data_IF_675999273261
#
_entry.id   IF_675999273261
#
_cell.length_a   1.000
_cell.length_b   1.000
_cell.length_c   1.000
_cell.angle_alpha   90.00
_cell.angle_beta   90.00
_cell.angle_gamma   90.00
#
_symmetry.space_group_name_H-M   'P 1'
#
loop_
_entity.id
_entity.type
_entity.pdbx_description
1 polymer ?
#
# COMPACT_ATOMS: atom_id res chain seq x y z
N UNK A 1 36.45 0.61 -16.96
CA UNK A 1 35.09 -0.12 -16.51
C UNK A 1 33.90 0.05 -17.61
N UNK A 2 33.50 -1.03 -17.69
CA UNK A 2 32.07 -1.64 -19.07
C UNK A 2 31.00 -0.47 -18.54
N UNK A 3 30.47 0.30 -18.79
CA UNK A 3 29.22 0.94 -18.53
C UNK A 3 28.35 -0.42 -18.52
N UNK A 4 27.68 -0.44 -17.09
CA UNK A 4 26.53 -1.07 -17.19
C UNK A 4 25.54 -0.77 -17.54
N UNK A 5 25.02 -1.55 -18.39
CA UNK A 5 23.75 -0.84 -19.49
C UNK A 5 22.06 -0.61 -18.66
N UNK A 6 21.78 0.22 -18.75
CA UNK A 6 20.77 0.93 -17.87
C UNK A 6 19.18 0.33 -18.25
N UNK A 7 18.98 -0.57 -16.84
CA UNK A 7 18.05 -1.48 -17.02
C UNK A 7 16.09 -0.23 -16.82
N UNK A 8 15.71 -0.63 -17.97
CA UNK A 8 14.16 -0.03 -18.02
C UNK A 8 13.13 -1.19 -17.93
N UNK A 9 12.52 -0.27 -16.59
CA UNK A 9 11.37 -1.54 -16.57
C UNK A 9 9.53 -0.62 -17.13
N UNK A 10 9.19 -1.24 -17.48
CA UNK A 10 7.69 -0.53 -17.88
C UNK A 10 6.71 -1.34 -17.08
N UNK A 11 6.14 -0.60 -15.98
CA UNK A 11 5.08 -1.35 -14.88
C UNK A 11 3.92 -0.96 -15.25
N UNK A 12 3.01 -1.92 -14.72
CA UNK A 12 1.44 -1.71 -14.67
C UNK A 12 1.01 -2.27 -13.29
N UNK A 13 0.35 -1.24 -13.09
CA UNK A 13 -0.59 -1.98 -11.47
C UNK A 13 -2.06 -1.76 -12.14
N UNK A 14 -2.85 -2.38 -11.74
CA UNK A 14 -4.62 -2.18 -11.56
C UNK A 14 -5.27 -3.50 -10.52
N UNK A 15 -4.36 -3.81 -9.89
CA UNK A 15 -4.84 -4.42 -8.48
C UNK A 15 -6.27 -4.01 -7.85
N UNK A 16 -6.65 -2.68 -7.82
CA UNK A 16 -8.02 -1.94 -7.18
C UNK A 16 -8.70 -1.31 -8.08
N UNK A 17 -8.31 0.28 -7.71
CA UNK A 17 -9.29 1.30 -8.32
C UNK A 17 -8.11 2.27 -8.99
N UNK A 18 -6.64 2.15 -8.79
CA UNK A 18 -5.71 2.80 -9.66
C UNK A 18 -5.82 1.89 -11.16
N UNK A 19 -5.80 2.75 -12.11
CA UNK A 19 -5.42 2.20 -13.60
C UNK A 19 -3.69 3.22 -13.57
N UNK A 20 -2.31 2.33 -13.18
CA UNK A 20 -1.47 2.97 -13.57
C UNK A 20 -0.48 2.13 -14.43
N UNK A 21 0.33 3.14 -14.97
CA UNK A 21 1.60 2.68 -15.66
C UNK A 21 3.24 3.84 -15.54
N UNK A 22 3.65 3.28 -15.20
CA UNK A 22 5.28 3.47 -14.99
C UNK A 22 6.65 3.27 -15.82
N UNK A 23 7.35 3.85 -16.15
CA UNK A 23 8.81 3.65 -16.21
C UNK A 23 9.72 3.54 -15.81
N UNK A 24 10.38 2.86 -15.09
CA UNK A 24 11.39 2.61 -13.95
C UNK A 24 12.52 2.02 -14.46
N UNK A 25 13.63 3.15 -14.08
CA UNK A 25 15.26 2.97 -14.55
C UNK A 25 15.79 2.37 -13.36
N UNK A 26 17.06 1.31 -13.63
CA UNK A 26 17.58 1.14 -12.48
C UNK A 26 16.90 0.36 -10.90
N UNK A 27 15.66 0.35 -11.43
CA UNK A 27 15.07 -0.07 -9.92
C UNK A 27 14.56 1.47 -8.95
N UNK A 28 15.67 2.23 -9.19
CA UNK A 28 15.33 3.15 -8.05
C UNK A 28 14.81 4.82 -9.08
N UNK A 29 15.14 4.93 -10.04
CA UNK A 29 14.88 6.27 -10.66
C UNK A 29 13.71 6.08 -11.42
N UNK A 30 12.28 6.80 -11.28
CA UNK A 30 11.10 7.32 -11.53
C UNK A 30 11.24 8.11 -12.81
N UNK A 31 11.09 7.46 -13.93
CA UNK A 31 11.08 8.15 -15.55
C UNK A 31 9.72 8.74 -15.57
N UNK A 32 8.78 7.71 -15.60
CA UNK A 32 7.12 8.19 -15.45
C UNK A 32 6.41 7.36 -14.48
N UNK A 33 5.42 8.07 -13.99
CA UNK A 33 4.21 7.21 -13.58
C UNK A 33 2.99 7.89 -13.55
N UNK A 34 2.21 7.33 -14.54
CA UNK A 34 0.78 8.02 -14.88
C UNK A 34 -0.62 6.89 -14.22
N UNK A 35 -1.19 8.14 -13.16
CA UNK A 35 -2.41 7.37 -12.22
C UNK A 35 -3.78 7.78 -12.82
N UNK A 36 -4.63 7.01 -13.49
CA UNK A 36 -5.99 7.42 -13.71
C UNK A 36 -6.90 6.77 -12.67
N UNK A 37 -6.70 7.49 -11.41
CA UNK A 37 -8.02 7.27 -10.03
C UNK A 37 -9.32 6.83 -10.39
N UNK A 38 -9.73 6.03 -9.80
CA UNK A 38 -11.22 6.04 -10.31
C UNK A 38 -12.04 6.47 -8.40
N UNK A 39 -11.31 7.02 -7.44
CA UNK A 39 -11.79 7.09 -6.52
C UNK A 39 -13.10 7.80 -6.24
N UNK A 40 -12.95 9.03 -7.80
CA UNK A 40 -14.24 9.93 -7.52
C UNK A 40 -15.48 9.03 -8.21
N UNK A 41 -15.13 8.16 -8.60
CA UNK A 41 -16.10 7.34 -8.99
C UNK A 41 -16.90 6.31 -7.78
N UNK A 42 -15.98 5.91 -7.10
CA UNK A 42 -16.26 5.01 -6.22
C UNK A 42 -16.82 5.66 -4.71
N UNK A 43 -17.02 6.75 -4.83
CA UNK A 43 -17.06 7.82 -4.23
C UNK A 43 -18.63 7.92 -4.22
N UNK A 44 -19.23 7.96 -5.15
CA UNK A 44 -20.74 7.93 -5.27
C UNK A 44 -21.20 6.41 -4.88
N UNK A 45 -20.99 5.55 -4.74
CA UNK A 45 -20.97 4.01 -4.12
C UNK A 45 -20.67 4.02 -2.25
N UNK A 46 -20.19 5.05 -2.43
CA UNK A 46 -19.37 4.37 -0.99
C UNK A 46 -18.11 3.84 -0.25
N UNK A 47 -17.37 2.95 -0.98
CA UNK A 47 -16.04 2.68 -1.35
C UNK A 47 -16.58 2.04 -2.87
N UNK A 48 -15.11 1.05 -2.84
CA UNK A 48 -14.75 -0.03 -4.55
C UNK A 48 -16.05 -0.95 -4.78
N UNK A 49 -16.40 -0.83 -5.68
CA UNK A 49 -16.76 -1.75 -6.26
C UNK A 49 -16.38 -2.73 -7.72
N UNK A 50 -15.99 -4.01 -7.42
CA UNK A 50 -15.37 -4.84 -8.15
C UNK A 50 -15.31 -4.76 -9.46
N UNK A 51 -16.55 -5.21 -9.92
CA UNK A 51 -17.13 -4.78 -11.33
C UNK A 51 -16.69 -4.02 -12.01
N UNK A 52 -17.25 -2.90 -11.28
CA UNK A 52 -17.11 -1.47 -12.06
C UNK A 52 -15.50 -1.25 -12.17
N UNK A 53 -14.75 -1.10 -11.27
CA UNK A 53 -13.37 -0.60 -11.01
C UNK A 53 -12.56 -1.93 -12.22
N UNK A 54 -12.70 -2.97 -12.48
CA UNK A 54 -12.60 -3.90 -13.66
C UNK A 54 -13.16 -3.39 -15.16
N UNK A 55 -14.17 -2.98 -15.16
CA UNK A 55 -14.37 -2.16 -16.78
C UNK A 55 -13.60 -1.07 -16.71
N UNK A 56 -13.53 -0.53 -15.68
CA UNK A 56 -12.61 1.02 -15.73
C UNK A 56 -11.38 0.97 -16.04
N UNK A 57 -10.61 -0.46 -15.51
CA UNK A 57 -8.93 -0.33 -16.03
C UNK A 57 -9.19 -0.59 -17.05
N UNK A 58 -10.10 -1.60 -18.28
CA UNK A 58 -10.30 -1.42 -19.51
C UNK A 58 -10.41 -0.50 -20.38
N UNK A 59 -11.55 0.23 -20.12
CA UNK A 59 -11.08 1.41 -20.64
C UNK A 59 -9.80 2.83 -20.45
N UNK A 60 -9.09 2.43 -19.75
CA UNK A 60 -7.72 3.27 -19.85
C UNK A 60 -6.40 2.78 -19.32
N UNK A 61 -6.51 1.07 -19.67
CA UNK A 61 -5.17 1.05 -19.38
C UNK A 61 -4.03 1.35 -20.66
N UNK A 62 -4.79 1.03 -21.92
CA UNK A 62 -3.68 1.55 -23.36
C UNK A 62 -3.25 3.34 -23.02
N UNK A 63 -4.51 4.07 -22.67
CA UNK A 63 -3.83 5.29 -22.55
C UNK A 63 -3.06 5.53 -21.25
N UNK A 64 -3.04 5.02 -20.26
CA UNK A 64 -1.79 5.20 -19.47
C UNK A 64 -0.89 4.84 -19.65
N UNK A 65 -0.39 3.67 -20.17
CA UNK A 65 0.43 2.97 -20.51
C UNK A 65 1.15 4.24 -22.13
N UNK A 66 0.84 4.52 -23.00
CA UNK A 66 0.79 5.23 -24.01
C UNK A 66 1.67 6.48 -23.14
N UNK A 67 0.74 6.95 -22.11
CA UNK A 67 1.19 8.43 -22.02
C UNK A 67 2.81 8.51 -21.03
N UNK A 68 2.48 6.84 -20.43
CA UNK A 68 3.85 6.51 -19.52
C UNK A 68 5.26 6.54 -20.48
N UNK A 69 5.03 5.94 -21.50
CA UNK A 69 6.23 5.69 -22.67
C UNK A 69 6.50 7.03 -22.89
N UNK A 70 5.50 8.06 -23.17
CA UNK A 70 5.69 9.12 -24.03
C UNK A 70 5.96 10.14 -22.77
N UNK A 71 5.94 9.99 -21.38
CA UNK A 71 6.47 10.95 -19.90
C UNK A 71 7.95 10.46 -19.92
N UNK A 72 8.26 9.46 -20.27
CA UNK A 72 9.62 9.00 -20.32
C UNK A 72 10.42 9.11 -21.29
N UNK A 73 9.72 9.41 -22.39
CA UNK A 73 11.01 9.96 -23.70
C UNK A 73 11.36 8.33 -24.22
N UNK A 74 10.79 7.44 -24.44
CA UNK A 74 11.18 5.87 -24.35
C UNK A 74 10.29 5.54 -25.45
N UNK A 75 10.34 4.09 -25.76
CA UNK A 75 9.62 2.95 -26.78
C UNK A 75 9.56 1.96 -26.10
N UNK A 76 8.45 1.48 -26.78
CA UNK A 76 8.72 -0.22 -26.34
C UNK A 76 10.17 -1.07 -26.64
N UNK A 77 10.92 -0.67 -27.66
CA UNK A 77 12.52 -1.09 -28.06
C UNK A 77 13.14 -0.94 -26.53
N UNK A 78 12.82 0.67 -26.20
CA UNK A 78 14.33 0.43 -25.05
C UNK A 78 13.97 -0.06 -23.57
N UNK A 79 12.69 -0.43 -23.54
CA UNK A 79 12.28 -0.97 -22.58
C UNK A 79 13.04 -2.32 -22.44
N UNK A 80 13.43 -2.76 -21.16
CA UNK A 80 14.51 -4.80 -21.02
C UNK A 80 13.31 -5.52 -20.46
N UNK A 81 12.25 -5.33 -19.62
CA UNK A 81 11.19 -6.34 -19.17
C UNK A 81 9.83 -5.34 -18.57
N UNK A 82 8.89 -6.84 -18.88
CA UNK A 82 7.47 -5.63 -18.87
C UNK A 82 7.20 -6.48 -16.75
N UNK A 83 7.05 -5.34 -16.07
CA UNK A 83 6.33 -5.68 -14.98
C UNK A 83 5.09 -5.73 -14.88
N UNK A 84 4.12 -6.31 -14.16
CA UNK A 84 2.38 -6.20 -13.55
C UNK A 84 2.49 -6.95 -12.65
N UNK A 85 1.61 -6.91 -11.71
CA UNK A 85 0.56 -7.01 -10.63
C UNK A 85 0.11 -7.89 -10.83
N UNK A 86 0.07 -9.01 -10.77
CA UNK A 86 -0.70 -10.04 -10.46
C UNK A 86 -1.68 -10.57 -9.17
N UNK A 87 -1.36 -10.15 -8.14
CA UNK A 87 -1.95 -10.44 -6.62
C UNK A 87 -1.15 -9.86 -5.92
N UNK A 88 -1.62 -9.76 -4.39
CA UNK A 88 -3.02 -9.80 -4.39
C UNK A 88 -3.94 -8.53 -4.77
N UNK A 89 -5.31 -8.69 -4.75
CA UNK A 89 -6.34 -7.79 -5.43
C UNK A 89 -7.66 -8.13 -6.03
N UNK A 90 -8.19 -7.19 -6.36
CA UNK A 90 -10.23 -8.01 -7.17
C UNK A 90 -9.36 -8.82 -8.32
N UNK A 91 -10.37 -9.67 -8.55
CA UNK A 91 -9.68 -10.90 -10.23
C UNK A 91 -9.79 -10.37 -11.05
N UNK A 92 -11.29 -9.29 -11.53
CA UNK A 92 -11.24 -8.67 -12.63
C UNK A 92 -10.36 -7.59 -13.14
N UNK A 93 -9.75 -6.72 -12.28
CA UNK A 93 -8.97 -5.80 -12.13
C UNK A 93 -7.62 -5.91 -12.68
N UNK A 94 -7.36 -7.27 -11.61
CA UNK A 94 -5.68 -7.89 -11.81
C UNK A 94 -5.63 -8.62 -13.19
N UNK A 95 -7.16 -8.94 -13.86
CA UNK A 95 -6.81 -10.12 -15.31
C UNK A 95 -6.79 -8.89 -16.34
N UNK A 96 -7.34 -7.46 -16.28
CA UNK A 96 -7.03 -6.48 -17.24
C UNK A 96 -5.22 -6.26 -16.87
N UNK A 97 -4.85 -5.93 -16.08
CA UNK A 97 -3.42 -5.26 -16.20
C UNK A 97 -2.54 -6.83 -16.59
N UNK A 98 -2.93 -8.04 -16.13
CA UNK A 98 -1.86 -9.33 -16.50
C UNK A 98 -2.27 -9.76 -17.98
N UNK A 99 -3.53 -9.36 -18.87
CA UNK A 99 -3.98 -10.12 -20.35
C UNK A 99 -2.83 -8.53 -21.13
N UNK A 100 -3.40 -7.18 -20.68
CA UNK A 100 -2.18 -6.10 -21.38
C UNK A 100 -0.83 -6.37 -20.79
N UNK A 101 -0.69 -7.04 -19.92
CA UNK A 101 1.26 -6.82 -19.84
C UNK A 101 1.75 -7.92 -20.93
N UNK A 102 1.08 -8.89 -20.60
CA UNK A 102 1.48 -10.51 -21.71
C UNK A 102 1.28 -9.99 -22.99
N UNK A 103 0.14 -9.14 -23.14
CA UNK A 103 0.26 -8.62 -24.91
C UNK A 103 0.90 -8.15 -25.45
N UNK A 104 1.16 -7.13 -24.55
CA UNK A 104 2.57 -6.29 -24.67
C UNK A 104 3.90 -7.05 -24.60
N UNK A 105 4.16 -7.66 -23.90
CA UNK A 105 5.89 -8.77 -23.47
C UNK A 105 5.74 -9.26 -24.83
N UNK A 106 4.55 -10.32 -25.11
CA UNK A 106 4.92 -11.24 -26.46
C UNK A 106 4.89 -10.40 -27.84
N UNK A 107 4.19 -9.36 -27.57
CA UNK A 107 4.18 -8.58 -29.06
C UNK A 107 5.95 -7.52 -29.38
N UNK A 108 6.64 -7.36 -28.26
CA UNK A 108 7.61 -6.65 -28.23
C UNK A 108 8.74 -7.69 -28.29
N UNK A 109 8.52 -9.07 -27.64
CA UNK A 109 9.19 -10.11 -27.27
C UNK A 109 10.66 -9.52 -25.96
N UNK A 110 9.58 -9.09 -24.91
CA UNK A 110 10.48 -8.73 -23.87
C UNK A 110 10.06 -9.47 -23.17
N UNK A 111 11.01 -10.21 -22.15
CA UNK A 111 10.16 -10.88 -20.44
C UNK A 111 9.38 -10.31 -19.86
N UNK A 112 8.39 -11.13 -19.25
CA UNK A 112 7.33 -10.93 -18.34
C UNK A 112 7.65 -10.96 -16.86
N UNK A 113 7.48 -10.17 -16.08
CA UNK A 113 7.84 -10.42 -14.25
C UNK A 113 6.25 -9.88 -14.23
N UNK A 114 5.57 -11.25 -13.07
CA UNK A 114 4.85 -11.03 -12.29
C UNK A 114 5.17 -10.57 -10.90
N UNK A 115 4.83 -9.35 -10.58
CA UNK A 115 4.96 -8.43 -9.00
C UNK A 115 3.29 -8.70 -7.86
N UNK A 116 4.42 -9.20 -7.00
CA UNK A 116 3.24 -9.29 -5.73
C UNK A 116 2.95 -7.51 -5.75
N UNK A 117 1.79 -7.35 -5.32
CA UNK A 117 1.24 -5.43 -4.95
C UNK A 117 1.87 -5.17 -3.49
N UNK A 118 2.10 -5.89 -2.27
CA UNK A 118 2.51 -5.27 -0.96
C UNK A 118 3.96 -5.79 -1.33
N UNK A 119 5.00 -6.41 -2.09
CA UNK A 119 6.08 -6.06 -2.56
C UNK A 119 6.15 -4.68 -3.26
N UNK A 120 5.27 -4.72 -3.96
CA UNK A 120 5.32 -2.93 -4.70
C UNK A 120 5.55 -1.57 -4.18
N UNK A 121 4.86 -1.86 -2.54
CA UNK A 121 4.25 -0.88 -1.27
C UNK A 121 5.70 -0.67 -0.67
N UNK A 122 6.25 -1.60 -0.61
CA UNK A 122 7.65 -1.74 0.17
C UNK A 122 8.55 -1.68 -0.90
N UNK A 123 8.98 -1.60 -1.94
CA UNK A 123 9.86 -0.91 -2.70
C UNK A 123 9.52 0.47 -3.03
N UNK A 124 8.49 0.71 -2.65
CA UNK A 124 8.05 2.53 -2.86
C UNK A 124 9.32 3.39 -1.97
N UNK A 125 9.40 2.96 -1.18
CA UNK A 125 10.55 3.28 -0.18
C UNK A 125 11.91 3.29 -0.96
N UNK A 126 12.23 2.20 -1.92
CA UNK A 126 13.89 2.69 -2.62
C UNK A 126 13.91 3.89 -3.57
N UNK A 127 12.60 4.18 -3.59
CA UNK A 127 12.25 5.37 -5.03
C UNK A 127 13.25 6.44 -4.38
N UNK A 128 12.50 6.77 -2.89
CA UNK A 128 13.46 8.26 -2.39
C UNK A 128 14.39 8.03 -1.57
N UNK A 129 14.64 6.78 -1.24
CA UNK A 129 15.69 6.37 0.18
C UNK A 129 16.67 5.41 -0.74
N UNK A 130 17.75 6.22 -1.56
CA UNK A 130 18.93 5.92 -2.47
C UNK A 130 19.58 4.53 -1.09
N UNK A 131 20.12 4.98 -0.02
CA UNK A 131 21.00 4.07 1.00
C UNK A 131 19.62 3.31 1.70
N UNK A 132 18.52 3.36 1.51
CA UNK A 132 17.97 1.88 1.84
C UNK A 132 17.81 0.83 1.36
N UNK A 133 18.47 -0.35 2.13
CA UNK A 133 18.69 -1.60 1.52
C UNK A 133 18.43 -2.35 2.55
N UNK A 134 17.84 -3.93 2.17
CA UNK A 134 18.15 -4.92 3.18
C UNK A 134 19.06 -5.23 4.19
N UNK A 135 18.82 -5.53 5.17
CA UNK A 135 17.36 -6.50 5.63
C UNK A 135 17.16 -4.82 6.51
N UNK A 136 15.71 -5.02 6.89
CA UNK A 136 15.13 -3.85 7.41
C UNK A 136 13.71 -4.35 7.40
N UNK A 137 12.66 -3.62 8.66
CA UNK A 137 11.19 -4.06 8.65
C UNK A 137 10.87 -2.83 7.94
N UNK A 138 9.49 -3.46 7.64
CA UNK A 138 8.70 -2.85 7.00
C UNK A 138 7.00 -3.21 7.45
N UNK A 139 6.40 -1.79 8.13
CA UNK A 139 4.87 -1.89 8.05
C UNK A 139 4.23 -1.46 7.50
N UNK A 140 3.48 -2.52 6.62
CA UNK A 140 2.65 -2.48 5.40
C UNK A 140 1.38 -2.19 5.49
N UNK A 141 0.51 -1.09 5.62
CA UNK A 141 -0.40 -0.38 6.12
C UNK A 141 -1.36 0.08 4.78
N UNK A 142 -2.65 -0.89 4.50
CA UNK A 142 -3.49 -0.17 3.40
C UNK A 142 -4.90 -0.75 3.66
N UNK A 143 -6.05 -0.55 2.77
CA UNK A 143 -6.98 -0.41 2.93
C UNK A 143 -7.26 -2.12 2.95
N UNK A 144 -6.55 -2.85 2.15
CA UNK A 144 -6.68 -3.90 2.33
C UNK A 144 -5.74 -5.03 3.55
N UNK A 145 -4.80 -4.24 3.90
CA UNK A 145 -3.53 -4.94 4.42
C UNK A 145 -2.95 -4.42 5.16
N UNK A 146 -2.77 -4.82 6.48
CA UNK A 146 -2.33 -4.78 7.90
C UNK A 146 -1.10 -6.09 7.95
N UNK A 147 0.08 -5.66 7.79
CA UNK A 147 1.41 -6.52 7.96
C UNK A 147 2.78 -5.66 8.32
N UNK A 148 3.39 -6.46 9.52
CA UNK A 148 4.50 -6.23 10.05
C UNK A 148 5.43 -7.37 9.29
N UNK A 149 6.54 -7.08 8.52
CA UNK A 149 7.34 -7.72 7.32
C UNK A 149 8.91 -7.27 7.97
N UNK A 150 9.92 -8.60 7.98
CA UNK A 150 10.82 -8.67 7.65
C UNK A 150 11.47 -8.50 6.51
N UNK A 151 11.93 -7.55 5.56
CA UNK A 151 12.74 -7.61 4.66
C UNK A 151 14.25 -8.01 4.97
N UNK A 152 14.47 -9.20 5.05
CA UNK A 152 15.92 -9.54 4.01
C UNK A 152 16.64 -9.67 3.25
N UNK A 153 16.16 -9.30 2.31
CA UNK A 153 16.54 -9.44 0.83
C UNK A 153 15.61 -8.82 -0.05
N UNK A 154 16.22 -8.30 -1.19
CA UNK A 154 15.44 -7.61 -2.31
C UNK A 154 14.70 -8.93 -2.74
N UNK A 155 12.92 -9.04 -3.00
CA UNK A 155 12.22 -10.24 -3.07
C UNK A 155 12.03 -10.99 -1.94
N UNK A 156 13.12 -11.06 -0.98
CA UNK A 156 12.67 -11.84 0.33
C UNK A 156 12.09 -11.66 1.86
N UNK A 157 11.16 -11.81 1.90
CA UNK A 157 10.01 -11.52 2.99
C UNK A 157 9.36 -12.83 4.22
N UNK A 158 9.55 -12.37 5.04
CA UNK A 158 9.16 -13.32 6.39
C UNK A 158 7.92 -11.96 6.47
N UNK A 159 6.30 -12.42 6.84
CA UNK A 159 5.41 -12.03 7.53
C UNK A 159 5.61 -12.48 8.90
N UNK A 160 6.14 -11.28 9.85
CA UNK A 160 6.23 -11.04 11.41
C UNK A 160 4.75 -11.29 11.81
N UNK A 161 3.89 -10.15 11.35
CA UNK A 161 2.62 -10.34 12.20
C UNK A 161 1.40 -9.56 10.99
N UNK A 162 0.73 -9.84 11.17
CA UNK A 162 -1.13 -9.49 10.08
C UNK A 162 -2.17 -9.27 10.67
N UNK A 163 -3.01 -8.76 9.88
CA UNK A 163 -4.40 -8.45 10.22
C UNK A 163 -5.13 -9.89 10.83
N UNK A 164 -5.35 -10.01 11.86
CA UNK A 164 -7.11 -11.64 12.13
C UNK A 164 -8.22 -11.16 11.78
N UNK A 165 -8.26 -9.70 11.64
CA UNK A 165 -9.71 -8.93 11.20
C UNK A 165 -9.60 -7.86 9.95
N UNK A 166 -9.80 -7.09 10.10
CA UNK A 166 -9.96 -5.90 9.09
C UNK A 166 -8.82 -5.16 9.20
N UNK A 167 -8.71 -5.00 7.85
CA UNK A 167 -7.48 -3.71 8.09
C UNK A 167 -7.46 -2.72 8.55
N UNK A 168 -6.40 -1.66 9.08
CA UNK A 168 -6.53 -0.83 9.41
C UNK A 168 -7.24 0.33 8.77
N UNK A 169 -6.68 0.79 7.43
CA UNK A 169 -7.21 1.69 6.34
C UNK A 169 -8.55 0.81 6.20
N UNK A 170 -9.25 0.11 6.21
CA UNK A 170 -10.66 -0.39 6.28
C UNK A 170 -11.24 -0.17 7.26
N UNK A 171 -10.86 -0.15 8.70
CA UNK A 171 -11.36 0.30 9.71
C UNK A 171 -11.38 1.48 9.81
N UNK A 172 -10.42 2.37 8.85
CA UNK A 172 -10.63 4.00 8.90
C UNK A 172 -11.93 4.22 7.61
N UNK A 173 -12.02 3.70 6.72
CA UNK A 173 -12.97 3.62 5.55
C UNK A 173 -14.48 3.82 6.14
N UNK A 174 -14.79 2.86 7.66
CA UNK A 174 -15.55 2.13 7.65
C UNK A 174 -16.18 3.48 9.28
N UNK A 175 -15.04 3.79 9.70
CA UNK A 175 -15.03 4.66 11.15
C UNK A 175 -15.66 5.81 10.45
N UNK A 176 -14.97 6.63 9.19
CA UNK A 176 -15.16 7.52 8.46
C UNK A 176 -16.53 7.64 7.85
N UNK A 177 -17.40 7.08 7.25
CA UNK A 177 -18.60 6.58 6.70
C UNK A 177 -19.48 6.33 7.82
N UNK A 178 -19.00 6.12 8.61
CA UNK A 178 -20.01 5.77 10.37
C UNK A 178 -20.15 7.55 10.99
N UNK A 179 -19.09 8.42 10.96
CA UNK A 179 -19.41 9.51 11.55
C UNK A 179 -19.59 10.62 9.96
N UNK A 180 -20.57 10.37 9.20
CA UNK A 180 -20.17 10.90 8.38
C UNK A 180 -19.11 11.65 7.20
N UNK A 181 -18.57 11.32 7.35
CA UNK A 181 -16.94 11.86 6.41
C UNK A 181 -17.31 11.56 5.19
N UNK A 182 -17.49 9.76 4.50
CA UNK A 182 -17.83 9.33 3.67
C UNK A 182 -16.38 8.53 3.03
N UNK A 183 -16.13 8.34 1.79
CA UNK A 183 -14.53 7.71 1.31
C UNK A 183 -14.13 8.73 0.34
N UNK A 184 -12.62 8.51 0.41
CA UNK A 184 -12.32 7.88 1.22
C UNK A 184 -11.72 8.35 2.48
N UNK A 185 -12.05 7.15 3.39
CA UNK A 185 -11.69 7.42 4.68
C UNK A 185 -10.57 7.88 5.79
N UNK A 186 -9.53 7.38 5.54
CA UNK A 186 -8.29 7.76 6.13
C UNK A 186 -7.89 9.22 6.14
N UNK A 187 -7.71 9.96 4.56
CA UNK A 187 -7.18 11.05 4.77
C UNK A 187 -8.49 11.96 4.98
N UNK A 188 -9.59 11.96 5.32
CA UNK A 188 -10.67 12.37 5.74
C UNK A 188 -10.64 12.22 7.31
N UNK A 189 -10.73 11.57 7.77
CA UNK A 189 -10.17 11.42 9.41
C UNK A 189 -8.91 11.71 9.77
N UNK A 190 -7.98 11.49 9.09
CA UNK A 190 -6.55 12.51 9.40
C UNK A 190 -6.49 14.13 9.11
N UNK A 191 -7.83 14.51 8.59
CA UNK A 191 -8.16 16.18 8.38
C UNK A 191 -8.51 16.48 9.43
N UNK A 192 -9.73 16.16 9.93
CA UNK A 192 -11.02 16.61 10.79
C UNK A 192 -10.25 15.77 12.08
N UNK A 193 -9.30 14.95 12.62
CA UNK A 193 -8.45 14.89 13.76
C UNK A 193 -7.91 15.64 14.11
N UNK A 194 -7.34 16.53 13.45
CA UNK A 194 -6.78 17.69 13.82
C UNK A 194 -7.28 19.06 14.63
N UNK A 195 -8.63 18.85 14.51
CA UNK A 195 -9.18 19.91 15.18
C UNK A 195 -10.04 19.26 16.82
N UNK A 196 -9.77 18.09 17.04
CA UNK A 196 -10.27 17.26 18.30
C UNK A 196 -9.37 16.61 19.01
N UNK A 197 -9.95 16.27 20.20
CA UNK A 197 -8.88 16.08 21.31
C UNK A 197 -8.69 14.33 21.24
N UNK A 198 -7.51 13.89 21.35
CA UNK A 198 -7.24 12.36 20.91
C UNK A 198 -7.37 11.77 22.20
N UNK A 199 -7.89 12.41 23.38
CA UNK A 199 -8.07 11.76 24.69
C UNK A 199 -9.34 11.97 25.07
N UNK A 200 -10.43 12.33 24.25
CA UNK A 200 -11.78 12.51 24.73
C UNK A 200 -12.16 11.39 24.81
N UNK A 201 -11.56 10.12 24.29
CA UNK A 201 -13.08 9.61 24.16
C UNK A 201 -11.41 7.69 24.21
N UNK A 202 -12.10 6.65 25.65
CA UNK A 202 -10.86 5.77 25.69
C UNK A 202 -11.47 4.75 24.52
N UNK A 203 -11.28 4.64 23.69
CA UNK A 203 -11.12 3.55 22.54
C UNK A 203 -10.44 2.39 23.42
N UNK A 204 -10.83 1.05 22.65
CA UNK A 204 -9.98 0.14 22.79
C UNK A 204 -8.82 -0.15 22.00
N UNK A 205 -7.66 -0.72 23.15
CA UNK A 205 -6.46 -1.06 21.69
C UNK A 205 -6.49 -2.59 21.92
N UNK A 206 -7.04 -3.52 20.64
CA UNK A 206 -6.76 -4.87 20.67
C UNK A 206 -5.33 -4.93 20.78
N UNK A 207 -5.08 -6.59 21.94
CA UNK A 207 -4.34 -7.20 21.91
C UNK A 207 -4.35 -8.78 21.48
N UNK A 208 -3.68 -9.27 20.79
CA UNK A 208 -4.03 -10.66 20.34
C UNK A 208 -3.23 -11.39 21.54
N UNK A 209 -3.49 -12.30 22.12
CA UNK A 209 -2.54 -12.96 23.23
C UNK A 209 -2.12 -13.81 22.84
N UNK A 210 -1.90 -14.63 22.13
CA UNK A 210 -0.85 -15.83 20.99
C UNK A 210 -0.49 -15.31 19.66
N UNK A 211 -0.22 -13.74 19.45
CA UNK A 211 0.26 -13.41 18.50
C UNK A 211 0.91 -11.75 18.78
N UNK A 212 2.24 -11.48 19.25
CA UNK A 212 2.56 -10.72 19.77
C UNK A 212 2.22 -9.46 18.82
N UNK A 213 2.67 -9.85 17.47
CA UNK A 213 2.95 -8.97 16.41
C UNK A 213 1.65 -8.64 15.31
N UNK A 214 0.77 -9.85 16.11
CA UNK A 214 -1.08 -9.62 15.40
C UNK A 214 -1.46 -8.82 15.25
N UNK A 215 -2.76 -7.88 14.46
CA UNK A 215 -3.29 -6.55 14.80
C UNK A 215 -4.47 -7.16 14.47
N UNK A 216 -5.59 -6.19 15.16
CA UNK A 216 -6.96 -6.42 15.35
C UNK A 216 -7.46 -5.19 14.80
N UNK A 217 -8.61 -4.86 14.45
CA UNK A 217 -9.42 -3.34 14.66
C UNK A 217 -10.64 -3.67 14.28
N UNK A 218 -11.40 -4.46 14.12
CA UNK A 218 -12.82 -5.20 14.13
C UNK A 218 -13.49 -4.68 15.25
N UNK A 219 -13.06 -4.89 16.74
CA UNK A 219 -13.18 -4.68 17.91
C UNK A 219 -13.50 -3.14 18.22
N UNK A 220 -12.28 -2.28 17.43
CA UNK A 220 -11.93 -0.72 17.78
C UNK A 220 -13.27 -0.02 17.05
N UNK A 221 -13.63 -0.69 15.40
CA UNK A 221 -14.75 -0.08 14.74
C UNK A 221 -15.90 -0.71 15.54
N UNK A 222 -16.48 -1.55 16.19
CA UNK A 222 -17.33 -1.97 17.16
C UNK A 222 -17.72 -1.03 18.52
N UNK A 223 -16.36 -0.76 18.77
CA UNK A 223 -16.33 0.24 20.26
C UNK A 223 -16.54 1.44 19.58
N UNK A 224 -16.75 2.10 18.23
CA UNK A 224 -16.72 3.58 18.05
C UNK A 224 -18.16 3.60 17.71
N UNK A 225 -19.01 2.71 16.56
CA UNK A 225 -20.06 2.71 16.47
C UNK A 225 -21.19 2.53 17.65
N UNK A 226 -20.56 1.69 18.60
CA UNK A 226 -21.36 1.58 19.86
C UNK A 226 -21.43 3.04 20.76
N UNK A 227 -20.51 3.50 20.60
CA UNK A 227 -20.35 4.98 21.33
C UNK A 227 -21.41 5.82 20.50
N UNK A 228 -21.55 6.09 19.25
CA UNK A 228 -22.10 7.01 18.65
C UNK A 228 -23.75 6.15 18.79
N UNK A 229 -23.63 5.21 18.70
CA UNK A 229 -24.99 4.72 19.19
C UNK A 229 -26.13 4.84 20.18
N UNK A 230 -24.46 4.83 21.45
CA UNK A 230 -25.12 5.34 23.21
C UNK A 230 -25.28 6.74 23.03
N UNK A 231 -25.07 7.58 22.45
CA UNK A 231 -24.84 9.49 21.97
C UNK A 231 -26.64 9.28 21.41
N UNK A 232 -26.55 8.71 20.68
CA UNK A 232 -27.81 9.13 20.05
C UNK A 232 -29.30 8.48 20.88
N UNK A 233 -28.98 7.09 21.60
CA UNK A 233 -30.36 6.76 22.22
C UNK A 233 -30.72 7.62 23.58
N UNK A 234 -29.47 8.32 23.65
CA UNK A 234 -29.64 9.65 25.16
C UNK A 234 -29.99 10.57 24.86
N UNK A 235 -30.26 10.85 23.18
CA UNK A 235 -30.25 12.26 22.50
C UNK A 235 -28.87 13.29 22.99
N UNK A 236 -28.00 12.87 23.16
CA UNK A 236 -26.52 13.37 23.34
C UNK A 236 -25.83 13.83 21.90
N UNK A 237 -25.36 14.67 21.96
CA UNK A 237 -24.71 15.40 20.81
C UNK A 237 -23.08 14.71 20.94
N UNK A 238 -22.44 14.30 19.84
CA UNK A 238 -21.17 13.84 19.46
C UNK A 238 -20.05 14.94 19.17
N UNK A 239 -19.01 14.91 19.37
CA UNK A 239 -18.11 15.88 18.18
C UNK A 239 -17.52 14.82 17.27
N UNK A 240 -17.53 15.33 16.02
CA UNK A 240 -17.12 14.61 15.36
C UNK A 240 -15.70 14.27 15.20
N UNK A 241 -14.78 15.22 15.69
CA UNK A 241 -13.31 15.79 15.45
C UNK A 241 -12.52 14.70 16.32
N UNK A 242 -13.68 14.71 17.82
CA UNK A 242 -13.46 13.75 19.11
C UNK A 242 -13.04 12.74 18.99
N UNK A 243 -14.06 11.95 18.08
CA UNK A 243 -14.24 10.34 17.35
C UNK A 243 -13.17 10.21 16.72
N UNK A 244 -12.92 11.03 15.50
CA UNK A 244 -11.87 10.99 14.52
C UNK A 244 -10.45 10.98 14.95
N UNK A 245 -9.90 11.68 16.08
CA UNK A 245 -8.63 11.91 17.08
C UNK A 245 -8.44 10.68 17.62
N UNK A 246 -9.82 10.92 18.71
CA UNK A 246 -9.50 9.34 19.31
C UNK A 246 -9.25 8.34 18.60
N UNK A 247 -10.02 7.84 17.31
CA UNK A 247 -9.48 6.50 16.75
C UNK A 247 -8.85 6.51 16.44
N UNK A 248 -8.24 7.61 15.31
CA UNK A 248 -6.73 7.73 14.82
C UNK A 248 -5.54 7.50 15.99
N UNK A 249 -5.81 7.81 16.75
CA UNK A 249 -4.46 7.88 17.68
C UNK A 249 -4.63 6.40 18.64
N UNK A 250 -6.27 5.46 18.62
CA UNK A 250 -6.26 4.39 18.95
C UNK A 250 -5.60 3.41 18.17
N UNK A 251 -6.03 3.42 16.38
CA UNK A 251 -5.02 2.64 15.71
C UNK A 251 -3.41 3.01 15.29
N UNK A 252 -3.27 4.09 15.55
CA UNK A 252 -2.07 4.48 16.04
C UNK A 252 -1.31 3.85 16.73
N UNK A 253 -1.51 3.83 18.02
CA UNK A 253 -0.67 3.47 18.97
C UNK A 253 -0.50 1.78 18.83
N UNK A 254 -1.56 1.50 18.44
CA UNK A 254 -1.59 -0.19 18.06
C UNK A 254 -0.60 -0.75 17.03
N UNK A 255 -0.92 0.05 16.03
CA UNK A 255 0.30 0.00 15.15
C UNK A 255 2.26 0.17 15.76
N UNK A 256 2.20 1.26 16.49
CA UNK A 256 3.41 1.77 16.86
C UNK A 256 3.91 1.07 17.32
N UNK A 257 3.05 0.38 18.69
CA UNK A 257 3.51 -0.47 19.75
C UNK A 257 3.82 -1.93 19.47
N UNK A 258 3.42 -2.65 18.40
CA UNK A 258 3.92 -3.86 17.87
C UNK A 258 5.00 -3.35 16.72
N UNK A 259 5.24 -2.60 16.12
CA UNK A 259 6.16 -2.34 15.20
C UNK A 259 7.83 -1.90 16.65
N UNK A 260 7.54 -1.42 17.72
CA UNK A 260 8.63 -1.32 18.62
C UNK A 260 8.84 -2.40 19.06
N UNK A 261 7.68 -3.29 19.67
CA UNK A 261 8.55 -4.86 19.68
C UNK A 261 9.18 -5.60 19.23
N UNK A 262 9.04 -5.37 17.65
CA UNK A 262 9.36 -5.63 17.11
C UNK A 262 10.78 -5.75 16.74
N UNK A 263 11.06 -4.20 16.88
CA UNK A 263 12.23 -3.31 16.46
C UNK A 263 12.69 -3.92 17.66
N UNK A 264 12.54 -3.49 18.92
CA UNK A 264 13.53 -3.87 20.15
C UNK A 264 13.55 -5.58 19.89
N UNK A 265 12.81 -6.58 19.90
CA UNK A 265 12.88 -7.95 19.79
C UNK A 265 14.44 -8.63 18.87
N UNK A 266 14.04 -8.04 17.58
CA UNK A 266 15.11 -8.31 16.30
C UNK A 266 16.29 -7.42 16.45
N UNK A 267 16.52 -6.24 17.17
CA UNK A 267 17.19 -5.24 17.37
C UNK A 267 17.40 -4.67 15.62
N UNK A 268 16.35 -4.28 15.48
CA UNK A 268 16.47 -3.50 14.06
C UNK A 268 16.86 -1.99 14.17
N UNK A 269 18.07 -1.84 13.52
CA UNK A 269 18.60 -0.16 13.17
C UNK A 269 17.53 0.08 11.79
N UNK A 270 17.13 -0.20 11.11
CA UNK A 270 15.78 0.33 9.79
C UNK A 270 14.26 -0.25 10.05
N UNK A 271 13.49 0.71 9.97
CA UNK A 271 12.14 1.02 10.01
C UNK A 271 11.65 1.31 8.95
N UNK A 272 10.61 0.97 7.98
CA UNK A 272 9.79 1.82 7.02
C UNK A 272 8.56 1.40 7.21
N UNK A 273 7.66 2.48 7.10
CA UNK A 273 6.12 2.54 6.59
C UNK A 273 6.14 2.52 5.59
N UNK A 274 4.66 1.76 4.75
CA UNK A 274 4.51 1.56 3.10
C UNK A 274 3.00 1.14 3.22
N UNK A 275 1.91 1.56 2.07
CA UNK A 275 0.99 1.46 1.75
C UNK A 275 0.05 2.98 2.38
N UNK A 276 -1.41 3.11 1.64
CA UNK A 276 -1.94 3.91 1.79
C UNK A 276 -1.83 4.96 3.36
N UNK A 277 -2.23 3.78 4.16
CA UNK A 277 -2.61 4.89 5.24
C UNK A 277 -1.17 5.27 5.99
N UNK A 278 0.26 4.37 5.07
CA UNK A 278 1.33 5.37 5.64
C UNK A 278 1.51 6.71 5.67
N UNK A 279 0.45 7.66 4.59
CA UNK A 279 -0.20 8.82 4.60
C UNK A 279 -0.28 9.52 6.04
N UNK A 280 -1.16 8.56 6.91
CA UNK A 280 -1.35 9.70 7.54
C UNK A 280 -0.22 10.23 8.43
N UNK A 281 -0.86 11.64 8.89
CA UNK A 281 -0.01 12.68 9.16
C UNK A 281 0.33 11.90 11.21
N UNK A 282 -0.64 11.51 11.75
CA UNK A 282 -0.40 10.96 12.99
C UNK A 282 0.45 9.83 13.10
N UNK A 283 0.10 8.92 12.68
CA UNK A 283 1.28 7.46 12.41
C UNK A 283 2.64 8.01 12.01
N UNK A 284 2.93 8.86 11.01
CA UNK A 284 4.21 9.07 10.52
C UNK A 284 4.54 9.92 11.33
N UNK A 285 4.07 10.77 12.69
CA UNK A 285 5.26 11.53 13.71
C UNK A 285 5.36 10.58 14.56
N UNK A 286 4.26 9.45 14.65
CA UNK A 286 4.05 9.00 16.47
C UNK A 286 5.53 8.12 16.07
N UNK A 287 5.49 7.51 14.92
CA UNK A 287 6.62 6.41 14.42
C UNK A 287 7.87 6.60 14.46
N UNK A 288 8.41 8.12 13.54
CA UNK A 288 9.15 9.17 13.82
C UNK A 288 9.92 9.15 14.76
N UNK A 289 9.16 9.81 16.09
CA UNK A 289 9.38 9.71 17.37
C UNK A 289 9.95 8.80 18.34
N UNK A 290 8.92 7.58 17.57
CA UNK A 290 9.33 6.56 18.46
C UNK A 290 10.49 5.40 18.23
N UNK A 291 11.18 5.94 16.78
CA UNK A 291 12.05 5.59 15.76
C UNK A 291 13.49 6.34 16.49
N UNK A 292 13.15 7.72 16.32
CA UNK A 292 14.25 8.64 17.05
C UNK A 292 15.00 8.42 18.46
N UNK A 293 13.62 8.28 19.42
CA UNK A 293 14.46 7.64 20.83
C UNK A 293 15.14 6.46 20.85
N UNK A 294 15.06 5.62 20.04
CA UNK A 294 16.10 4.17 19.35
C UNK A 294 17.21 4.57 18.92
N UNK A 295 17.22 5.44 18.18
CA UNK A 295 18.43 5.28 17.30
C UNK A 295 18.14 4.42 16.09
N UNK A 296 17.06 4.13 15.60
CA UNK A 296 16.48 3.70 14.54
C UNK A 296 16.21 4.28 13.34
N UNK A 297 17.28 4.09 12.39
CA UNK A 297 16.30 5.22 10.88
C UNK A 297 14.86 4.47 10.61
N UNK A 298 13.96 5.43 10.34
CA UNK A 298 12.76 5.88 10.05
C UNK A 298 12.61 6.33 8.47
N UNK A 299 12.17 5.33 7.70
CA UNK A 299 12.12 5.49 6.18
C UNK A 299 9.92 5.52 5.98
N UNK A 300 9.49 6.29 4.86
CA UNK A 300 8.46 6.51 4.40
C UNK A 300 8.25 6.88 3.05
N UNK A 301 7.79 6.27 2.32
CA UNK A 301 7.51 7.38 0.61
C UNK A 301 6.80 8.40 0.70
N UNK A 302 6.84 9.30 -0.14
CA UNK A 302 5.93 10.73 -0.24
C UNK A 302 4.37 10.24 -0.22
N UNK A 303 3.40 10.76 -0.68
CA UNK A 303 2.31 10.37 -0.44
C UNK A 303 1.66 10.06 -1.84
N UNK A 304 2.55 10.43 -2.67
CA UNK A 304 2.20 9.79 -4.22
C UNK A 304 2.72 8.25 -4.94
N UNK A 305 3.86 7.70 -3.73
CA UNK A 305 4.32 6.95 -3.50
C UNK A 305 3.59 5.55 -2.51
N UNK A 306 2.94 6.35 -1.58
CA UNK A 306 2.38 5.10 -0.74
C UNK A 306 0.97 4.64 -0.84
N UNK A 307 -0.12 4.95 -1.72
CA UNK A 307 -0.84 4.78 -2.35
C UNK A 307 -0.54 3.82 -3.85
N UNK A 308 -1.66 3.38 -4.17
CA UNK A 308 -1.29 2.44 -5.71
C UNK A 308 -0.79 2.97 -6.49
N UNK A 309 0.11 2.49 -7.08
CA UNK A 309 1.17 3.67 -8.45
C UNK A 309 2.01 2.43 -9.19
N UNK A 310 2.12 2.66 -10.16
CA UNK A 310 2.77 2.04 -11.01
C UNK A 310 4.58 2.13 -10.97
N UNK A 311 4.99 2.90 -10.30
CA UNK A 311 6.44 3.01 -9.90
C UNK A 311 6.90 2.14 -8.78
N UNK A 312 5.65 1.76 -8.07
CA UNK A 312 6.26 0.92 -6.84
C UNK A 312 6.54 -0.65 -7.59
N UNK A 313 5.68 -0.97 -8.38
CA UNK A 313 5.74 -2.02 -9.27
C UNK A 313 6.74 -2.39 -9.90
N UNK A 314 7.72 -0.92 -11.39
CA UNK A 314 8.49 -1.22 -11.70
C UNK A 314 9.75 -1.23 -11.00
N UNK A 315 9.79 -0.56 -9.74
CA UNK A 315 11.14 -1.19 -8.83
C UNK A 315 11.30 -2.52 -7.94
N UNK A 316 10.00 -2.92 -7.67
CA UNK A 316 9.89 -4.41 -7.70
C UNK A 316 9.83 -5.07 -8.68
N UNK A 317 9.77 -5.13 -9.56
CA UNK A 317 10.24 -5.58 -10.86
C UNK A 317 11.56 -5.48 -11.24
N UNK A 318 12.29 -4.89 -11.44
CA UNK A 318 13.27 -4.61 -11.25
C UNK A 318 13.89 -5.27 -10.47
N UNK A 319 13.92 -5.73 -9.06
CA UNK A 319 15.32 -6.67 -8.42
C UNK A 319 14.66 -7.75 -8.60
N UNK A 320 13.30 -8.20 -8.99
CA UNK A 320 12.78 -9.23 -9.72
C UNK A 320 13.40 -9.88 -11.21
N UNK A 321 13.58 -9.14 -11.85
CA UNK A 321 14.42 -9.60 -13.07
C UNK A 321 15.44 -9.42 -12.75
N UNK A 322 16.54 -8.51 -11.82
CA UNK A 322 18.07 -9.48 -12.04
C UNK A 322 17.86 -10.30 -10.92
N UNK A 323 17.32 -10.48 -10.18
CA UNK A 323 17.49 -12.15 -9.73
C UNK A 323 17.37 -12.99 -10.48
N UNK A 324 16.68 -13.13 -11.69
CA UNK A 324 16.47 -14.08 -12.71
C UNK A 324 15.06 -14.15 -13.03
N UNK A 325 14.08 -13.71 -12.44
CA UNK A 325 12.47 -14.46 -12.32
C UNK A 325 12.00 -13.71 -13.84
N UNK A 326 11.52 -14.60 -13.70
CA UNK A 326 10.60 -14.55 -15.53
C UNK A 326 9.60 -15.10 -15.40
N UNK A 327 8.26 -14.37 -15.51
CA UNK A 327 7.02 -15.43 -15.59
C UNK A 327 6.90 -15.69 -16.63
N UNK A 328 5.89 -16.94 -16.85
CA UNK A 328 5.49 -17.31 -18.52
C UNK A 328 4.53 -17.13 -18.73
N UNK A 329 3.86 -17.87 -20.00
CA UNK A 329 2.69 -17.37 -20.12
C UNK A 329 1.18 -17.66 -19.87
N UNK A 330 1.51 -18.50 -18.91
CA UNK A 330 0.68 -18.93 -17.91
C UNK A 330 0.21 -18.21 -16.84
N UNK A 331 0.98 -17.12 -16.28
CA UNK A 331 1.12 -15.92 -15.43
C UNK A 331 -0.52 -15.58 -15.45
N UNK A 332 -0.94 -15.71 -14.40
CA UNK A 332 -2.72 -15.44 -14.11
C UNK A 332 -2.80 -14.94 -12.70
N UNK A 333 -4.09 -13.94 -12.32
CA UNK A 333 -4.21 -13.10 -11.19
C UNK A 333 -4.77 -14.12 -9.98
N UNK A 334 -4.14 -13.73 -9.00
CA UNK A 334 -4.41 -14.62 -8.17
C UNK A 334 -4.30 -13.29 -7.03
N UNK A 335 -6.05 -13.62 -6.16
CA UNK A 335 -6.57 -12.37 -5.71
C UNK A 335 -5.83 -12.57 -4.49
N UNK A 336 -5.79 -13.75 -3.91
CA UNK A 336 -5.34 -13.76 -2.27
C UNK A 336 -4.04 -14.51 -2.18
N UNK A 337 -2.98 -13.94 -2.89
CA UNK A 337 -1.64 -14.34 -3.23
C UNK A 337 -1.34 -13.60 -1.68
N UNK A 338 -0.14 -14.54 -1.76
CA UNK A 338 0.29 -14.28 -0.10
C UNK A 338 1.90 -14.14 -0.10
N UNK A 339 1.85 -13.02 0.55
CA UNK A 339 3.70 -12.40 0.19
C UNK A 339 4.75 -13.47 0.86
N UNK A 340 5.61 -13.53 -0.62
CA UNK A 340 6.76 -14.76 -0.39
C UNK A 340 5.99 -15.91 -0.82
N UNK A 341 4.65 -15.99 -1.41
CA UNK A 341 4.38 -16.81 -2.59
C UNK A 341 4.74 -16.44 -3.81
N UNK A 342 4.56 -17.46 -4.57
CA UNK A 342 4.97 -16.84 -6.58
C UNK A 342 4.15 -18.23 -7.14
#
# INVERSE_FOLDING_TARGET
>A
MSETKDVLILAIESSCDETAAAVVKNGREVLSNVISSQIALHTLYGGVVPEIASRKHIEKINQVIEEALKEAEVTLDDIDAIGVTYGPGLVGALLVGVAEAKAIAYAAGKPLVGVHHIEGHIAANFIEHKELEPPFFSLVVSGGHTHLVRVKDYGKFDIIGRTRDDAAGEAFDKVARAIGLGYPGGPKIDKVAKEGNPDSIAFPRANVEDAPYDFSFSGLKSAVLNYINGCKMKGEEYNQADIAASFQKAVTDVLVAKALHAVEEYKVDKFAIAGGVASNSALRAAMKEACEKRGVKFYYPSPIFCTDNAAMIGVAAYYEYMNGTRSGWDLNAVPNLKLGER
#
